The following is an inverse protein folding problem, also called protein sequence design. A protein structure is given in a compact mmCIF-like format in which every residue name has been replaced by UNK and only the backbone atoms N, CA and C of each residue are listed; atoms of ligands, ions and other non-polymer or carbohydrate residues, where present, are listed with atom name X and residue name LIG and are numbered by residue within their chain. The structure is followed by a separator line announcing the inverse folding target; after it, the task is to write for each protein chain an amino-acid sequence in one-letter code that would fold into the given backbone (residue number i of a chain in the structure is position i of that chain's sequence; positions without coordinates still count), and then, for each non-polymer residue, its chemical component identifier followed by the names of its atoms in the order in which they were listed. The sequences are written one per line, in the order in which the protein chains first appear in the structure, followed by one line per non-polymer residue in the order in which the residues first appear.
data_IF_404560460475
#
_entry.id   IF_404560460475
#
_cell.length_a   1.000
_cell.length_b   1.000
_cell.length_c   1.000
_cell.angle_alpha   90.00
_cell.angle_beta   90.00
_cell.angle_gamma   90.00
#
_symmetry.space_group_name_H-M   'P 1'
#
loop_
_entity.id
_entity.type
_entity.pdbx_description
1 polymer ?
#
# COMPACT_ATOMS: atom_id res chain seq x y z
N UNK A 1 -26.94 7.39 1.02
CA UNK A 1 -28.02 6.69 -0.09
C UNK A 1 -27.73 6.40 -1.22
N UNK A 2 -27.44 7.26 -2.52
CA UNK A 2 -26.83 7.58 -3.93
C UNK A 2 -25.95 6.73 -4.18
N UNK A 3 -24.79 7.02 -3.38
CA UNK A 3 -23.06 6.69 -3.51
C UNK A 3 -23.77 4.84 -3.35
N UNK A 4 -23.84 4.61 -2.20
CA UNK A 4 -24.03 3.06 -2.04
C UNK A 4 -24.84 1.96 -3.41
N UNK A 5 -26.31 2.68 -3.88
CA UNK A 5 -26.26 2.32 -5.50
C UNK A 5 -25.38 2.46 -6.05
N UNK A 6 -25.12 3.05 -6.23
CA UNK A 6 -24.23 3.45 -7.28
C UNK A 6 -23.24 2.19 -7.90
N UNK A 7 -22.11 2.29 -6.15
CA UNK A 7 -21.29 1.21 -5.88
C UNK A 7 -22.38 -0.46 -6.46
N UNK A 8 -23.73 -0.71 -5.62
CA UNK A 8 -23.74 -2.07 -6.48
C UNK A 8 -24.35 -1.97 -7.61
N UNK A 9 -24.51 -1.59 -7.94
CA UNK A 9 -24.55 -1.40 -9.66
C UNK A 9 -23.24 -1.53 -10.54
N UNK A 10 -22.32 -0.98 -10.29
CA UNK A 10 -20.85 -1.04 -10.84
C UNK A 10 -20.59 -2.60 -10.64
N UNK A 11 -20.68 -3.33 -9.19
CA UNK A 11 -20.50 -4.32 -9.03
C UNK A 11 -21.22 -5.79 -9.49
N UNK A 12 -22.51 -5.17 -10.18
CA UNK A 12 -23.36 -6.25 -10.74
C UNK A 12 -22.69 -5.92 -12.30
N UNK A 13 -22.28 -4.62 -13.02
CA UNK A 13 -21.99 -5.43 -14.18
C UNK A 13 -20.31 -5.61 -14.12
N UNK A 14 -19.77 -6.43 -13.22
CA UNK A 14 -18.17 -7.07 -12.92
C UNK A 14 -18.52 -8.43 -12.21
N UNK A 15 -19.39 -9.19 -13.13
CA UNK A 15 -19.73 -10.50 -12.38
C UNK A 15 -18.00 -11.56 -12.17
N UNK A 16 -17.11 -11.42 -13.21
CA UNK A 16 -16.13 -11.97 -12.94
C UNK A 16 -15.00 -11.45 -11.98
N UNK A 17 -15.32 -10.27 -11.12
CA UNK A 17 -14.57 -9.61 -10.18
C UNK A 17 -14.95 -9.96 -8.85
N UNK A 18 -16.58 -10.13 -8.85
CA UNK A 18 -17.24 -9.80 -7.70
C UNK A 18 -18.34 -11.74 -7.32
N UNK A 19 -17.98 -12.33 -8.34
CA UNK A 19 -19.14 -13.47 -8.22
C UNK A 19 -20.38 -13.34 -8.64
N UNK A 20 -21.11 -14.10 -8.40
CA UNK A 20 -23.03 -13.66 -8.42
C UNK A 20 -23.27 -13.56 -7.21
N UNK A 21 -24.44 -12.84 -6.90
CA UNK A 21 -25.09 -12.29 -5.57
C UNK A 21 -25.65 -13.24 -5.20
N UNK A 22 -25.04 -13.73 -4.04
CA UNK A 22 -25.56 -15.04 -2.93
C UNK A 22 -26.62 -14.64 -2.06
N UNK A 23 -27.73 -15.81 -1.62
CA UNK A 23 -28.62 -15.39 -0.78
C UNK A 23 -28.02 -15.64 0.57
N UNK A 24 -27.77 -15.00 1.95
CA UNK A 24 -27.33 -15.07 3.00
C UNK A 24 -27.15 -16.44 3.80
N UNK A 25 -28.67 -17.47 2.96
CA UNK A 25 -28.41 -18.51 3.72
C UNK A 25 -27.98 -19.47 2.90
N UNK A 26 -27.64 -19.29 1.56
CA UNK A 26 -27.00 -20.27 0.88
C UNK A 26 -25.40 -20.36 1.11
N UNK A 27 -24.92 -18.70 1.10
CA UNK A 27 -23.52 -18.77 1.78
C UNK A 27 -22.91 -19.44 3.24
N UNK A 28 -23.99 -19.36 4.36
CA UNK A 28 -23.96 -19.98 5.51
C UNK A 28 -23.85 -21.25 4.97
N UNK A 29 -25.13 -22.26 4.50
CA UNK A 29 -24.62 -23.32 4.21
C UNK A 29 -23.31 -23.84 3.59
N UNK A 30 -22.94 -23.21 2.48
CA UNK A 30 -21.89 -23.53 2.21
C UNK A 30 -20.57 -23.78 3.12
N UNK A 31 -20.23 -22.65 3.89
CA UNK A 31 -19.47 -22.48 4.84
C UNK A 31 -19.63 -23.66 5.67
N UNK A 32 -20.73 -24.16 6.28
CA UNK A 32 -21.18 -25.00 6.68
C UNK A 32 -20.87 -26.49 6.66
N UNK A 33 -20.68 -26.65 5.43
CA UNK A 33 -19.75 -27.65 4.35
C UNK A 33 -18.46 -28.21 4.88
N UNK A 34 -17.39 -27.42 5.27
CA UNK A 34 -16.40 -27.54 5.52
C UNK A 34 -16.30 -26.98 7.35
N UNK A 35 -16.08 -28.39 8.63
CA UNK A 35 -16.20 -28.29 9.08
C UNK A 35 -14.99 -26.73 10.35
N UNK A 36 -13.68 -26.73 8.97
CA UNK A 36 -12.67 -26.49 9.78
C UNK A 36 -13.11 -24.99 9.06
N UNK A 37 -13.35 -24.39 8.06
CA UNK A 37 -13.54 -23.31 7.79
C UNK A 37 -14.56 -22.22 8.88
N UNK A 38 -15.66 -23.31 8.77
CA UNK A 38 -17.00 -23.04 9.80
C UNK A 38 -16.45 -22.81 11.53
N UNK A 39 -15.32 -23.28 12.04
CA UNK A 39 -14.81 -23.10 13.47
C UNK A 39 -14.61 -22.53 13.03
N UNK A 40 -13.15 -21.95 11.93
CA UNK A 40 -12.50 -20.75 12.23
C UNK A 40 -13.61 -18.88 11.50
N UNK A 41 -14.34 -19.08 10.75
CA UNK A 41 -15.34 -18.28 11.03
C UNK A 41 -16.41 -17.73 12.40
N UNK A 42 -16.41 -19.05 13.21
CA UNK A 42 -16.88 -18.84 14.64
C UNK A 42 -16.49 -17.96 15.35
N UNK A 43 -15.24 -17.83 15.46
CA UNK A 43 -14.10 -17.10 16.48
C UNK A 43 -14.16 -15.95 15.53
N UNK A 44 -14.46 -15.52 14.59
CA UNK A 44 -14.55 -14.45 14.24
C UNK A 44 -15.68 -13.32 15.24
N UNK A 45 -15.65 -12.30 15.40
CA UNK A 45 -16.56 -11.23 16.23
C UNK A 45 -17.38 -11.01 15.22
N UNK A 46 -18.49 -10.29 15.99
CA UNK A 46 -19.88 -10.27 14.67
C UNK A 46 -19.58 -9.32 14.02
N UNK A 47 -19.08 -8.49 13.79
CA UNK A 47 -18.83 -7.70 13.15
C UNK A 47 -17.60 -7.93 11.72
N UNK A 48 -16.81 -8.72 11.94
CA UNK A 48 -16.19 -9.36 11.41
C UNK A 48 -17.06 -10.72 10.29
N UNK A 49 -17.51 -11.20 11.25
CA UNK A 49 -18.76 -12.07 10.42
C UNK A 49 -19.58 -11.53 9.36
N UNK A 50 -20.40 -10.59 10.04
CA UNK A 50 -21.10 -10.10 9.10
C UNK A 50 -20.46 -9.17 8.05
N UNK A 51 -19.23 -8.68 8.12
CA UNK A 51 -18.26 -8.00 6.53
C UNK A 51 -17.72 -9.81 5.43
N UNK A 52 -17.68 -10.63 6.36
CA UNK A 52 -17.41 -11.71 6.00
C UNK A 52 -18.50 -12.22 4.77
N UNK A 53 -19.52 -12.38 5.60
CA UNK A 53 -20.96 -12.65 4.55
C UNK A 53 -20.97 -11.95 3.76
N UNK A 54 -20.95 -10.49 3.60
CA UNK A 54 -21.79 -9.46 2.68
C UNK A 54 -20.34 -9.68 1.87
N UNK A 55 -19.36 -10.23 2.10
CA UNK A 55 -18.17 -9.89 1.00
C UNK A 55 -18.76 -11.45 0.00
N UNK A 56 -18.38 -12.75 0.74
CA UNK A 56 -19.04 -14.06 -0.13
C UNK A 56 -20.76 -13.78 -0.51
N UNK A 57 -21.52 -12.78 -0.07
CA UNK A 57 -22.73 -12.42 -0.84
C UNK A 57 -22.49 -11.56 -1.91
N UNK A 58 -21.12 -11.12 -2.49
CA UNK A 58 -20.78 -10.06 -3.33
C UNK A 58 -21.71 -9.05 -3.05
N UNK A 59 -22.03 -8.23 -1.73
CA UNK A 59 -22.68 -6.99 -1.09
C UNK A 59 -21.89 -6.36 -1.31
N UNK A 60 -20.53 -6.53 -0.75
CA UNK A 60 -19.25 -5.26 -0.85
C UNK A 60 -17.77 -6.48 -1.00
N UNK A 61 -16.94 -5.85 -1.76
CA UNK A 61 -15.51 -5.90 -1.41
C UNK A 61 -14.96 -6.02 -0.21
N UNK A 62 -14.03 -6.83 -0.41
CA UNK A 62 -12.91 -6.83 0.75
C UNK A 62 -12.23 -5.66 1.26
N UNK A 63 -11.92 -5.26 2.43
CA UNK A 63 -11.18 -4.30 3.13
C UNK A 63 -9.82 -4.09 2.51
N UNK A 64 -9.42 -3.76 1.93
CA UNK A 64 -7.83 -4.21 0.97
C UNK A 64 -7.30 -3.07 1.75
N UNK A 65 -8.06 -2.00 2.21
CA UNK A 65 -7.45 -0.75 2.75
C UNK A 65 -6.95 -0.62 4.34
N UNK A 66 -7.48 -2.20 4.71
CA UNK A 66 -6.60 -2.89 6.43
C UNK A 66 -5.52 -3.32 6.23
N UNK A 67 -5.06 -2.72 6.89
CA UNK A 67 -3.44 -2.96 7.14
C UNK A 67 -2.96 -4.52 6.74
N UNK A 68 -3.41 -5.63 7.14
CA UNK A 68 -3.35 -7.19 7.09
C UNK A 68 -3.65 -7.41 5.76
N UNK A 69 -4.42 -7.06 5.34
CA UNK A 69 -5.29 -7.18 3.49
C UNK A 69 -4.24 -6.19 2.70
N UNK A 70 -3.84 -5.56 2.94
CA UNK A 70 -3.02 -4.45 2.30
C UNK A 70 -1.38 -5.37 1.92
N UNK A 71 -1.01 -5.49 3.16
CA UNK A 71 0.38 -6.40 2.93
C UNK A 71 0.36 -7.31 2.96
N UNK A 72 -0.91 -8.24 2.86
CA UNK A 72 -0.91 -9.50 2.31
C UNK A 72 -1.19 -9.47 1.05
N UNK A 73 -2.38 -8.54 0.25
CA UNK A 73 -2.29 -8.77 -1.69
C UNK A 73 -0.97 -8.44 -2.09
N UNK A 74 -0.38 -6.99 -1.46
CA UNK A 74 0.66 -6.18 -1.90
C UNK A 74 2.45 -6.91 -1.47
N UNK A 75 2.33 -8.16 -0.85
CA UNK A 75 3.59 -8.99 -0.41
C UNK A 75 4.39 -8.96 -1.29
N UNK A 76 5.58 -8.35 -1.13
CA UNK A 76 6.35 -8.74 -2.63
C UNK A 76 7.24 -9.58 -2.35
N UNK A 77 6.91 -10.85 -1.34
CA UNK A 77 7.46 -11.76 -0.97
C UNK A 77 7.03 -12.80 -1.51
N UNK A 78 5.59 -12.75 -1.67
CA UNK A 78 4.53 -13.64 -2.40
C UNK A 78 4.42 -13.69 -3.81
N UNK A 79 4.08 -12.14 -3.99
CA UNK A 79 2.92 -12.15 -5.35
C UNK A 79 4.06 -10.65 -5.80
N UNK A 80 4.98 -10.28 -5.95
CA UNK A 80 5.98 -8.87 -5.95
C UNK A 80 5.15 -8.25 -7.44
N UNK A 81 4.40 -9.36 -8.53
CA UNK A 81 3.75 -8.41 -9.85
C UNK A 81 2.69 -7.86 -9.64
N UNK A 82 1.88 -7.93 -8.16
CA UNK A 82 1.05 -7.03 -8.39
C UNK A 82 1.22 -5.66 -7.31
N UNK A 83 2.67 -5.45 -6.80
CA UNK A 83 3.16 -4.13 -6.47
C UNK A 83 3.98 -3.30 -7.28
N UNK A 84 4.67 -4.69 -8.47
CA UNK A 84 5.34 -3.97 -9.57
C UNK A 84 4.31 -3.21 -10.27
N UNK A 85 2.95 -3.72 -10.57
CA UNK A 85 1.63 -3.32 -11.72
C UNK A 85 1.82 -2.01 -11.32
N UNK A 86 1.47 -1.79 -9.55
CA UNK A 86 0.61 -0.90 -8.97
C UNK A 86 1.80 0.25 -8.97
N UNK A 87 2.75 0.26 -8.41
CA UNK A 87 3.60 1.34 -9.00
C UNK A 87 4.05 1.62 -10.02
N UNK A 88 4.01 1.20 -11.16
CA UNK A 88 4.18 1.17 -12.48
C UNK A 88 2.82 1.94 -13.20
N UNK A 89 1.22 1.93 -12.63
CA UNK A 89 0.70 2.86 -12.88
C UNK A 89 0.50 3.86 -12.12
N UNK A 90 1.26 4.05 -10.94
CA UNK A 90 1.17 5.08 -10.29
C UNK A 90 2.63 6.18 -11.06
N UNK A 91 3.30 5.45 -11.39
CA UNK A 91 4.92 6.54 -11.95
C UNK A 91 4.39 6.90 -13.65
N UNK A 92 3.67 6.05 -14.05
CA UNK A 92 3.54 5.98 -15.29
C UNK A 92 4.68 5.20 -16.15
N UNK A 93 5.45 4.10 -15.73
CA UNK A 93 6.76 3.67 -16.42
C UNK A 93 6.78 2.44 -15.75
N UNK A 94 7.11 1.08 -16.40
CA UNK A 94 7.38 0.15 -15.58
C UNK A 94 8.76 0.00 -15.25
N UNK A 95 8.08 -1.12 -13.63
CA UNK A 95 9.27 -0.81 -13.01
C UNK A 95 9.39 -2.22 -12.61
N UNK A 96 10.20 -2.78 -11.78
CA UNK A 96 10.48 -4.23 -11.47
C UNK A 96 11.50 -3.97 -9.72
N UNK A 97 10.85 -4.84 -9.00
CA UNK A 97 11.11 -5.18 -7.50
C UNK A 97 13.12 -5.59 -7.79
N UNK A 98 13.55 -5.29 -7.48
CA UNK A 98 14.75 -5.78 -7.01
C UNK A 98 15.12 -6.41 -5.76
N UNK A 99 14.58 -6.14 -4.50
CA UNK A 99 14.86 -6.24 -3.23
C UNK A 99 13.82 -5.74 -2.42
N UNK A 100 13.08 -6.58 -1.44
CA UNK A 100 12.53 -5.96 -0.55
C UNK A 100 13.49 -5.87 0.68
N UNK A 101 13.61 -4.44 1.57
CA UNK A 101 14.13 -3.77 2.51
C UNK A 101 13.35 -4.15 3.24
N UNK A 102 13.82 -4.79 4.70
CA UNK A 102 13.12 -5.16 6.37
C UNK A 102 13.18 -3.64 6.89
N UNK A 103 12.03 -3.28 6.96
CA UNK A 103 11.28 -2.44 7.89
C UNK A 103 12.08 -2.20 9.12
N UNK A 104 12.67 -3.78 9.57
CA UNK A 104 13.06 -3.53 10.54
C UNK A 104 14.80 -3.44 11.04
N UNK A 105 15.22 -2.40 10.56
CA UNK A 105 16.35 -2.15 11.08
C UNK A 105 16.32 -1.75 12.39
N UNK A 106 17.03 -2.90 13.27
CA UNK A 106 16.95 -2.91 14.32
C UNK A 106 17.41 -1.79 15.37
N UNK A 107 16.47 -1.40 16.11
CA UNK A 107 16.50 0.02 16.88
C UNK A 107 18.20 0.33 17.76
N UNK A 108 18.72 -0.11 17.11
CA UNK A 108 20.44 0.36 17.98
C UNK A 108 21.81 1.05 16.60
N UNK A 109 21.45 1.80 15.84
CA UNK A 109 22.09 2.40 15.45
C UNK A 109 22.08 4.20 15.35
N UNK A 110 23.07 4.81 15.49
CA UNK A 110 22.61 6.77 15.70
C UNK A 110 22.06 7.23 14.20
N UNK A 111 21.62 6.30 13.15
CA UNK A 111 20.71 6.51 12.35
C UNK A 111 19.44 5.50 12.04
N UNK A 112 18.75 5.46 12.97
CA UNK A 112 17.81 4.40 13.24
C UNK A 112 16.68 5.68 12.70
N UNK A 113 15.45 5.31 11.69
CA UNK A 113 14.41 6.11 11.24
C UNK A 113 13.08 5.97 12.30
N UNK A 114 12.66 7.24 12.82
CA UNK A 114 11.61 7.21 13.84
C UNK A 114 10.22 7.15 12.80
N UNK A 115 10.21 6.58 11.82
CA UNK A 115 9.00 6.15 11.01
C UNK A 115 9.17 5.02 10.52
N UNK A 116 8.20 4.45 10.94
CA UNK A 116 8.06 2.62 10.55
C UNK A 116 6.99 3.17 9.31
N UNK A 117 7.50 2.58 8.35
CA UNK A 117 7.07 2.27 7.15
C UNK A 117 6.38 0.96 6.45
N UNK A 118 5.57 0.91 5.54
CA UNK A 118 4.55 -0.20 5.66
C UNK A 118 5.22 -1.22 4.63
N UNK A 119 5.59 -0.86 3.23
CA UNK A 119 6.02 -1.88 2.30
C UNK A 119 7.23 -0.69 1.70
N UNK A 120 8.42 -1.28 2.12
CA UNK A 120 9.61 -0.76 1.46
C UNK A 120 10.33 -1.63 0.73
N UNK A 121 11.02 -0.92 -0.53
CA UNK A 121 11.34 -2.04 -2.02
C UNK A 121 12.39 -1.15 -2.43
N UNK A 122 13.17 -1.46 -3.11
CA UNK A 122 14.11 -1.55 -3.83
C UNK A 122 13.93 -1.72 -5.47
N UNK A 123 14.03 -0.75 -6.65
CA UNK A 123 13.43 -1.06 -7.75
C UNK A 123 14.87 -1.58 -8.75
N UNK A 124 14.58 -1.75 -9.65
CA UNK A 124 15.78 -2.40 -10.47
C UNK A 124 16.76 -1.58 -11.11
N UNK A 125 16.22 -0.29 -10.68
CA UNK A 125 16.66 0.88 -11.15
C UNK A 125 17.67 2.07 -10.10
N UNK A 126 17.57 1.05 -8.93
CA UNK A 126 18.37 1.47 -7.71
C UNK A 126 17.04 2.69 -7.10
N UNK A 127 16.09 2.83 -7.40
CA UNK A 127 15.30 3.84 -6.33
C UNK A 127 14.90 3.08 -5.30
N UNK A 128 14.44 4.04 -4.29
CA UNK A 128 13.43 3.14 -3.32
C UNK A 128 12.22 3.97 -3.22
N UNK A 129 10.95 2.58 -2.77
CA UNK A 129 9.67 3.01 -3.22
C UNK A 129 9.07 2.65 -1.96
N UNK A 130 8.70 3.74 -0.95
CA UNK A 130 7.97 3.08 -0.04
C UNK A 130 6.46 2.77 -0.49
N UNK A 131 5.58 2.00 0.19
CA UNK A 131 3.79 2.26 -0.17
C UNK A 131 3.05 2.22 1.31
N UNK A 132 2.76 3.02 1.71
CA UNK A 132 2.02 3.74 2.54
C UNK A 132 0.47 2.99 2.58
N UNK A 133 -0.38 2.20 3.17
CA UNK A 133 -2.18 2.56 3.50
C UNK A 133 -2.44 3.88 4.59
N UNK A 134 -3.36 4.58 4.35
CA UNK A 134 -3.54 5.21 5.58
C UNK A 134 -5.43 5.34 5.67
N UNK A 135 -5.79 3.97 6.38
CA UNK A 135 -6.95 4.02 6.72
C UNK A 135 -7.75 6.13 6.74
N UNK A 136 -7.69 6.54 7.77
CA UNK A 136 -7.79 7.68 8.05
C UNK A 136 -6.72 8.58 7.46
N UNK A 137 -6.80 9.34 6.70
CA UNK A 137 -5.80 10.31 5.96
C UNK A 137 -5.40 11.33 6.71
N UNK A 138 -4.10 11.85 7.19
CA UNK A 138 -3.66 12.61 8.53
C UNK A 138 -3.50 14.14 7.71
N UNK A 139 -3.82 14.63 8.59
CA UNK A 139 -3.56 16.41 8.06
C UNK A 139 -2.25 16.66 7.90
N UNK A 140 -2.62 18.04 7.08
CA UNK A 140 -0.81 17.98 6.36
C UNK A 140 -0.10 17.08 5.17
N UNK A 141 -0.80 16.71 4.41
CA UNK A 141 0.10 15.27 3.62
C UNK A 141 1.13 15.61 2.92
N UNK A 142 1.43 16.99 2.20
CA UNK A 142 2.21 17.42 1.65
C UNK A 142 3.81 17.86 2.77
N UNK A 143 3.45 17.83 3.58
CA UNK A 143 4.99 18.05 4.59
C UNK A 143 4.78 16.89 5.09
N UNK A 144 4.02 15.75 5.53
CA UNK A 144 4.60 14.52 5.56
C UNK A 144 4.96 13.60 5.04
N UNK A 145 4.46 14.05 3.31
CA UNK A 145 5.22 13.15 2.31
C UNK A 145 6.43 13.90 2.05
N UNK A 146 6.72 14.80 2.64
CA UNK A 146 8.62 15.27 2.76
C UNK A 146 9.10 14.68 3.63
N UNK A 147 8.28 14.66 4.67
CA UNK A 147 9.30 14.09 6.19
C UNK A 147 9.73 12.13 5.62
N UNK A 148 8.64 11.25 5.19
CA UNK A 148 9.05 10.19 4.43
C UNK A 148 9.83 10.01 3.40
N UNK A 149 9.78 10.52 2.42
CA UNK A 149 10.61 11.23 1.15
C UNK A 149 12.48 11.34 2.16
N UNK A 150 12.26 12.56 2.84
CA UNK A 150 13.55 12.89 3.38
C UNK A 150 14.22 11.54 4.09
N UNK A 151 13.44 11.05 5.01
CA UNK A 151 13.89 9.66 5.57
C UNK A 151 14.44 8.83 4.46
N UNK A 152 13.41 8.71 3.40
CA UNK A 152 14.21 7.26 2.39
C UNK A 152 15.78 8.28 1.95
N UNK A 153 15.54 9.09 1.44
CA UNK A 153 17.06 9.64 0.89
C UNK A 153 18.43 9.52 2.34
N UNK A 154 17.71 9.33 3.09
CA UNK A 154 18.82 9.23 4.50
C UNK A 154 19.28 8.26 4.46
N UNK A 155 18.03 7.35 4.55
CA UNK A 155 18.41 5.88 4.61
C UNK A 155 19.36 5.56 3.33
N UNK A 156 19.04 6.20 2.19
CA UNK A 156 19.64 5.76 1.14
C UNK A 156 20.98 6.17 0.98
N UNK A 157 21.12 7.34 1.64
CA UNK A 157 22.84 7.72 1.56
C UNK A 157 23.39 7.33 2.33
N UNK A 158 23.08 7.02 3.95
CA UNK A 158 23.33 6.02 4.37
C UNK A 158 24.64 4.55 4.16
N UNK A 159 23.37 3.74 3.48
CA UNK A 159 23.59 2.58 2.75
C UNK A 159 24.69 3.01 1.78
N UNK A 160 24.41 3.75 0.51
CA UNK A 160 25.22 3.89 -0.36
C UNK A 160 26.80 4.40 -0.08
N UNK A 161 26.85 5.06 0.92
CA UNK A 161 27.69 5.73 1.40
C UNK A 161 28.94 4.81 1.59
N UNK A 162 28.40 4.08 3.03
CA UNK A 162 29.17 2.56 3.61
C UNK A 162 29.58 1.58 2.64
N UNK A 163 28.78 1.32 1.54
CA UNK A 163 29.14 0.67 0.14
C UNK A 163 29.95 1.27 -0.52
N UNK A 164 29.87 2.09 -0.84
CA UNK A 164 31.33 3.59 -1.23
C UNK A 164 32.81 2.67 -0.53
N UNK A 165 32.38 2.74 0.78
CA UNK A 165 33.64 2.86 1.76
C UNK A 165 33.81 1.45 2.04
N UNK A 166 33.38 0.85 2.01
CA UNK A 166 33.19 -0.79 1.53
C UNK A 166 34.07 -1.33 0.56
N UNK A 167 33.71 -1.03 -0.65
CA UNK A 167 34.29 -1.03 -1.99
C UNK A 167 35.93 0.03 -2.34
N UNK A 168 36.21 0.44 -1.04
CA UNK A 168 37.71 1.55 -1.06
C UNK A 168 36.80 2.89 -2.76
N UNK A 169 36.05 3.27 -2.76
CA UNK A 169 35.25 4.03 -3.81
C UNK A 169 35.01 5.41 -3.14
N UNK A 170 34.82 6.40 -3.98
CA UNK A 170 34.91 7.96 -3.70
C UNK A 170 33.58 7.72 -3.78
N UNK A 171 32.54 8.34 -2.71
CA UNK A 171 31.33 8.58 -2.71
C UNK A 171 31.17 10.24 -3.60
N UNK A 172 29.86 9.75 -4.25
CA UNK A 172 29.21 11.33 -5.02
C UNK A 172 27.74 11.16 -4.48
N UNK A 173 26.82 12.69 -4.56
CA UNK A 173 25.64 12.56 -4.13
C UNK A 173 25.17 12.06 -5.55
N UNK A 174 25.55 12.27 -6.71
CA UNK A 174 24.82 11.20 -8.36
C UNK A 174 24.72 9.64 -8.05
N UNK A 175 25.48 9.16 -6.85
CA UNK A 175 25.27 7.61 -6.94
C UNK A 175 24.11 7.58 -6.11
N UNK A 176 23.53 8.70 -5.57
CA UNK A 176 22.07 8.61 -4.90
C UNK A 176 20.97 8.56 -5.73
N UNK A 177 20.09 7.54 -5.64
CA UNK A 177 18.97 7.44 -6.89
C UNK A 177 17.60 8.16 -6.21
N UNK A 178 16.69 8.01 -6.71
CA UNK A 178 15.28 8.28 -6.60
C UNK A 178 14.67 7.87 -5.84
N UNK A 179 13.94 8.43 -4.92
CA UNK A 179 12.54 8.00 -3.82
C UNK A 179 11.09 8.33 -4.06
N UNK A 180 10.90 7.84 -3.81
CA UNK A 180 8.82 7.60 -3.95
C UNK A 180 8.72 7.33 -2.57
N UNK A 181 7.67 7.83 -2.19
CA UNK A 181 6.22 7.66 -1.26
C UNK A 181 5.43 7.90 -1.62
N UNK A 182 4.76 6.58 -1.93
CA UNK A 182 3.38 6.36 -2.32
C UNK A 182 2.25 5.96 -1.27
N UNK A 183 1.45 7.18 -0.69
CA UNK A 183 0.49 7.15 -0.02
C UNK A 183 -1.15 6.64 -0.34
N UNK A 184 -1.62 5.43 -0.43
CA UNK A 184 -2.94 5.24 -0.57
C UNK A 184 -4.07 5.62 0.42
N UNK A 185 -4.95 6.61 0.55
CA UNK A 185 -5.64 7.35 1.79
C UNK A 185 -7.01 6.59 1.42
N UNK A 186 -7.71 5.92 2.07
CA UNK A 186 -8.94 5.90 1.95
C UNK A 186 -10.16 6.71 2.28
N UNK A 187 -10.24 7.48 3.55
CA UNK A 187 -10.60 8.60 4.20
C UNK A 187 -9.76 9.87 3.82
N UNK A 188 -9.64 10.60 2.84
CA UNK A 188 -9.08 12.08 2.61
C UNK A 188 -9.15 12.60 3.64
N UNK A 189 -8.53 14.03 3.92
CA UNK A 189 -8.68 14.45 4.21
C UNK A 189 -9.03 15.76 3.50
N UNK A 190 -9.59 17.27 4.03
CA UNK A 190 -10.50 17.98 3.41
C UNK A 190 -9.20 18.86 2.26
N UNK A 191 -8.20 18.57 2.18
CA UNK A 191 -7.60 19.53 1.43
C UNK A 191 -7.39 18.81 -0.28
N UNK A 192 -7.63 17.66 -0.13
CA UNK A 192 -8.26 16.96 -1.59
C UNK A 192 -9.49 16.75 -1.76
N UNK A 193 -10.10 17.10 -0.87
CA UNK A 193 -11.95 17.78 -1.96
C UNK A 193 -11.92 18.60 -2.18
N UNK A 194 -10.85 19.30 -2.61
CA UNK A 194 -11.12 20.87 -2.73
C UNK A 194 -10.87 20.96 -4.66
N UNK A 195 -10.35 19.11 -4.90
CA UNK A 195 -9.91 18.80 -6.19
C UNK A 195 -10.85 17.43 -6.64
N UNK A 196 -11.79 17.27 -6.55
CA UNK A 196 -12.94 16.09 -6.41
C UNK A 196 -12.44 15.21 -7.99
N UNK A 197 -12.11 15.42 -8.61
CA UNK A 197 -11.79 14.80 -9.90
C UNK A 197 -10.45 14.56 -9.63
N UNK A 198 -9.55 14.65 -8.90
CA UNK A 198 -8.32 14.50 -9.01
C UNK A 198 -7.65 13.58 -8.03
N UNK A 199 -7.62 12.05 -8.35
CA UNK A 199 -7.29 11.01 -7.08
C UNK A 199 -5.83 10.72 -7.17
N UNK A 200 -5.07 11.28 -8.09
CA UNK A 200 -3.63 10.94 -8.09
C UNK A 200 -2.80 12.57 -7.52
N UNK A 201 -2.22 12.58 -6.45
CA UNK A 201 -1.59 14.08 -5.92
C UNK A 201 -0.50 13.72 -5.72
N UNK A 202 0.66 14.62 -6.73
CA UNK A 202 2.11 14.77 -6.76
C UNK A 202 2.96 15.51 -5.81
N UNK A 203 3.67 15.37 -5.15
CA UNK A 203 4.45 16.46 -4.39
C UNK A 203 6.13 15.87 -4.97
N UNK A 204 6.47 16.91 -5.51
CA UNK A 204 8.24 16.94 -6.05
C UNK A 204 8.66 18.00 -5.06
N UNK A 205 10.20 17.70 -4.74
CA UNK A 205 11.00 18.53 -4.27
C UNK A 205 11.71 19.17 -5.87
N UNK A 206 12.13 20.36 -5.64
CA UNK A 206 12.61 20.90 -7.07
C UNK A 206 13.88 22.19 -6.71
N UNK A 207 14.56 22.23 -6.54
CA UNK A 207 15.46 23.29 -7.23
C UNK A 207 15.66 24.27 -8.09
N UNK A 208 15.43 25.71 -7.55
CA UNK A 208 15.01 26.68 -8.56
C UNK A 208 16.01 26.88 -9.71
N UNK A 209 17.46 26.58 -9.21
CA UNK A 209 18.68 26.51 -10.22
C UNK A 209 19.52 25.50 -9.88
N UNK A 210 19.06 24.17 -10.08
CA UNK A 210 19.80 23.00 -10.47
C UNK A 210 18.93 21.99 -9.48
#
# INVERSE_FOLDING_TARGET
CGAQMEAVRWMEHHPEVFGPCSARDEVLAELETDEALFAEYQRLSQGLKEEFLHFCMGVNGMRITYDPMFKFVFDPGTKPERLEEFISLCLGEKVKILQVIPNESGRLTEGGSLLVMDILVRLASGALVNVEIQRVGYLFPGARCACYSSDLLMRQYSQVREEKRRAGERFSYHDIKRVYTIVLIQKSTAEFHRCPKEYLHYARQTFNTG
#
